data_IF_352291087720
#
_entry.id   IF_352291087720
#
_cell.length_a   1.000
_cell.length_b   1.000
_cell.length_c   1.000
_cell.angle_alpha   90.00
_cell.angle_beta   90.00
_cell.angle_gamma   90.00
#
_symmetry.space_group_name_H-M   'P 1'
#
loop_
_entity.id
_entity.type
_entity.pdbx_description
1 polymer ?
#
# COMPACT_ATOMS: atom_id res chain seq x y z
N UNK A 1 -91.16 18.22 7.89
CA UNK A 1 -91.56 18.28 8.58
C UNK A 1 -90.76 18.53 9.49
N UNK A 2 -90.51 19.62 10.24
CA UNK A 2 -89.32 20.15 11.50
C UNK A 2 -88.18 19.77 11.16
N UNK A 3 -87.27 20.44 11.88
CA UNK A 3 -86.75 21.10 12.60
C UNK A 3 -85.38 20.97 12.62
N UNK A 4 -84.43 22.25 13.03
CA UNK A 4 -84.17 23.70 13.23
C UNK A 4 -82.69 24.31 12.28
N UNK A 5 -82.91 25.14 12.05
CA UNK A 5 -82.15 26.24 12.28
C UNK A 5 -80.36 25.95 11.97
N UNK A 6 -79.70 26.84 11.53
CA UNK A 6 -80.30 28.31 11.01
C UNK A 6 -78.59 29.13 11.83
N UNK A 7 -77.60 29.28 11.65
CA UNK A 7 -76.92 30.53 10.70
C UNK A 7 -76.29 31.25 11.67
N UNK A 8 -75.52 32.04 12.28
CA UNK A 8 -74.48 32.37 11.20
C UNK A 8 -73.81 33.59 11.65
N UNK A 9 -72.51 33.96 11.27
CA UNK A 9 -71.47 34.62 11.50
C UNK A 9 -70.22 33.98 11.46
N UNK A 10 -69.58 35.04 10.64
CA UNK A 10 -69.43 36.13 9.88
C UNK A 10 -68.22 36.22 9.21
N UNK A 11 -68.51 36.76 7.76
CA UNK A 11 -67.39 37.48 6.95
C UNK A 11 -65.99 36.78 5.82
N UNK A 12 -66.34 37.46 4.81
CA UNK A 12 -65.66 37.26 3.72
C UNK A 12 -63.84 37.10 3.56
N UNK A 13 -63.60 36.38 3.08
CA UNK A 13 -62.19 36.40 2.54
C UNK A 13 -61.77 34.90 1.52
N UNK A 14 -61.61 36.19 0.09
CA UNK A 14 -61.59 35.41 -1.09
C UNK A 14 -60.24 34.52 -0.78
N UNK A 15 -60.39 32.91 -0.96
CA UNK A 15 -58.83 32.44 -1.21
C UNK A 15 -58.67 32.14 -2.86
N UNK A 16 -57.28 32.71 -2.85
CA UNK A 16 -56.13 32.57 -3.98
C UNK A 16 -55.01 31.25 -3.86
N UNK A 17 -55.10 30.58 -5.20
CA UNK A 17 -54.43 29.72 -5.12
C UNK A 17 -53.60 28.77 -3.78
N UNK A 18 -53.46 27.53 -3.34
CA UNK A 18 -52.40 27.03 -2.86
C UNK A 18 -51.48 26.04 -3.86
N UNK A 19 -50.29 26.20 -4.08
CA UNK A 19 -49.52 25.38 -5.18
C UNK A 19 -49.35 24.38 -3.29
N UNK A 20 -49.26 23.03 -4.05
CA UNK A 20 -48.38 22.06 -2.80
C UNK A 20 -46.70 21.35 -3.21
N UNK A 21 -45.95 22.36 -2.38
CA UNK A 21 -45.17 22.06 -2.36
C UNK A 21 -44.64 20.87 -1.30
N UNK A 22 -44.14 19.78 -1.78
CA UNK A 22 -43.82 18.59 -1.02
C UNK A 22 -42.63 18.83 -0.11
N UNK A 23 -42.56 19.05 1.19
CA UNK A 23 -41.13 19.20 1.92
C UNK A 23 -40.49 18.31 2.16
N UNK A 24 -39.43 17.68 1.05
CA UNK A 24 -38.66 16.15 1.63
C UNK A 24 -37.89 16.94 2.19
N UNK A 25 -38.24 15.75 3.97
CA UNK A 25 -37.61 15.86 5.13
C UNK A 25 -36.20 15.21 4.60
N UNK A 26 -35.32 15.90 4.66
CA UNK A 26 -33.84 15.63 4.34
C UNK A 26 -33.35 14.95 6.02
N UNK A 27 -33.17 13.85 5.89
CA UNK A 27 -33.05 12.50 6.98
C UNK A 27 -31.43 13.15 7.40
N UNK A 28 -30.95 13.89 8.51
CA UNK A 28 -29.50 14.14 8.54
C UNK A 28 -28.87 12.74 9.48
N UNK A 29 -28.04 12.48 8.61
CA UNK A 29 -27.33 11.07 9.10
C UNK A 29 -26.68 11.60 10.15
N UNK A 30 -26.01 10.04 11.00
CA UNK A 30 -25.88 10.54 12.19
C UNK A 30 -24.11 10.73 12.17
N UNK A 31 -23.93 11.62 12.21
CA UNK A 31 -21.98 12.45 12.49
C UNK A 31 -22.12 11.12 14.07
N UNK A 32 -20.88 10.23 13.55
CA UNK A 32 -20.78 9.37 14.14
C UNK A 32 -19.60 7.88 13.45
N UNK A 33 -18.79 8.24 12.25
CA UNK A 33 -17.80 7.68 12.32
C UNK A 33 -16.80 8.46 11.16
N UNK A 34 -15.55 8.84 12.06
CA UNK A 34 -14.57 9.58 11.13
C UNK A 34 -13.92 8.41 10.28
N UNK A 35 -14.57 9.20 9.11
CA UNK A 35 -13.88 8.73 7.75
C UNK A 35 -12.61 8.03 7.93
N UNK A 36 -12.20 6.85 7.89
CA UNK A 36 -10.68 6.95 7.65
C UNK A 36 -9.85 7.80 6.90
N UNK A 37 -8.81 8.44 6.97
CA UNK A 37 -8.17 9.64 6.76
C UNK A 37 -7.98 9.22 5.30
N UNK A 38 -8.12 9.41 4.14
CA UNK A 38 -8.48 8.72 2.91
C UNK A 38 -6.53 9.92 2.38
N UNK A 39 -5.95 8.78 2.00
CA UNK A 39 -4.73 9.06 1.18
C UNK A 39 -5.18 10.12 -0.10
N UNK A 40 -4.22 11.10 -0.61
CA UNK A 40 -4.84 12.00 -1.77
C UNK A 40 -4.55 11.08 -2.96
N UNK A 41 -5.96 10.83 -3.89
CA UNK A 41 -5.66 9.98 -4.75
C UNK A 41 -4.50 10.15 -6.49
N UNK A 42 -3.80 11.96 -6.09
CA UNK A 42 -3.25 12.56 -7.00
C UNK A 42 -1.71 12.87 -6.64
N UNK A 43 -1.56 12.11 -4.94
CA UNK A 43 -0.11 12.41 -4.42
C UNK A 43 0.97 12.25 -5.09
N UNK A 44 0.56 11.27 -6.16
CA UNK A 44 2.03 10.60 -7.26
C UNK A 44 2.10 11.73 -8.53
N UNK A 45 1.68 12.29 -8.73
CA UNK A 45 1.51 13.22 -9.81
C UNK A 45 2.68 14.03 -9.91
N UNK A 46 3.17 13.52 -10.89
CA UNK A 46 4.88 14.31 -11.13
C UNK A 46 5.75 14.24 -10.36
N UNK A 47 5.79 12.78 -9.15
CA UNK A 47 6.56 12.42 -8.66
C UNK A 47 7.34 11.76 -9.04
N UNK A 48 8.61 11.79 -8.48
CA UNK A 48 9.85 11.04 -9.35
C UNK A 48 9.71 9.94 -8.41
N UNK A 49 10.03 8.51 -9.03
CA UNK A 49 10.21 7.40 -8.21
C UNK A 49 11.82 6.59 -9.08
N UNK A 50 12.78 6.18 -8.02
CA UNK A 50 13.52 5.82 -8.10
C UNK A 50 12.78 4.27 -7.80
N UNK A 51 12.93 3.18 -8.96
CA UNK A 51 12.03 1.74 -9.12
C UNK A 51 13.99 0.97 -8.90
N UNK A 52 14.30 0.22 -7.81
CA UNK A 52 15.37 -0.38 -8.15
C UNK A 52 14.80 -2.00 -7.48
N UNK A 53 15.28 -2.36 -8.98
CA UNK A 53 15.44 -3.97 -9.17
C UNK A 53 16.05 -4.48 -9.87
N UNK A 54 16.23 -5.85 -9.88
CA UNK A 54 16.75 -6.32 -11.35
C UNK A 54 16.87 -6.60 -13.02
N UNK A 55 17.92 -5.77 -13.00
CA UNK A 55 17.50 -5.60 -14.54
C UNK A 55 18.51 -6.79 -15.51
N UNK A 56 19.44 -7.32 -14.72
CA UNK A 56 21.01 -8.28 -15.72
C UNK A 56 20.76 -9.65 -15.12
N UNK A 57 19.97 -10.23 -14.33
CA UNK A 57 19.83 -11.68 -13.98
C UNK A 57 19.29 -12.58 -15.20
N UNK A 58 18.52 -12.05 -15.94
CA UNK A 58 17.93 -12.83 -16.75
C UNK A 58 18.83 -12.65 -18.05
N UNK A 59 19.33 -11.84 -18.44
CA UNK A 59 20.36 -11.31 -19.66
C UNK A 59 21.39 -12.37 -19.55
N UNK A 60 21.97 -12.19 -18.04
CA UNK A 60 23.56 -12.99 -17.38
C UNK A 60 22.97 -14.60 -18.10
N UNK A 61 21.54 -15.01 -17.39
CA UNK A 61 21.17 -16.38 -17.68
C UNK A 61 21.22 -16.33 -19.17
N UNK A 62 20.56 -15.73 -19.99
CA UNK A 62 20.51 -16.15 -21.32
C UNK A 62 21.89 -16.55 -22.00
N UNK A 63 22.63 -15.52 -21.58
CA UNK A 63 23.52 -15.27 -22.19
C UNK A 63 24.62 -16.45 -21.59
N UNK A 64 24.53 -17.56 -20.23
CA UNK A 64 25.14 -18.18 -19.74
C UNK A 64 25.82 -19.39 -20.38
N UNK A 65 26.91 -20.04 -20.54
CA UNK A 65 27.20 -21.36 -21.11
C UNK A 65 28.05 -22.46 -20.38
N UNK A 66 27.82 -23.39 -19.94
CA UNK A 66 26.28 -23.92 -20.54
C UNK A 66 24.86 -22.94 -19.99
N UNK A 67 24.01 -23.00 -20.79
CA UNK A 67 22.41 -22.82 -20.73
C UNK A 67 22.27 -23.16 -19.10
N UNK A 68 21.24 -22.12 -18.89
CA UNK A 68 20.05 -22.93 -17.22
C UNK A 68 19.30 -23.31 -17.72
N UNK A 69 18.76 -24.31 -17.41
CA UNK A 69 17.67 -24.87 -17.19
C UNK A 69 16.34 -23.87 -17.59
N UNK A 70 15.77 -24.43 -19.06
CA UNK A 70 14.68 -23.38 -19.54
C UNK A 70 13.76 -23.05 -18.40
N UNK A 71 13.18 -23.79 -17.23
CA UNK A 71 12.34 -23.24 -15.84
C UNK A 71 13.20 -21.79 -15.57
N UNK A 72 14.21 -22.10 -15.24
CA UNK A 72 15.26 -20.79 -14.59
C UNK A 72 14.85 -19.75 -15.26
N UNK A 73 14.95 -19.86 -16.97
CA UNK A 73 14.70 -18.76 -17.79
C UNK A 73 13.29 -17.88 -17.66
N UNK A 74 12.60 -18.78 -17.86
CA UNK A 74 10.87 -18.65 -17.50
C UNK A 74 10.87 -18.11 -16.18
N UNK A 75 11.59 -18.10 -15.08
CA UNK A 75 11.04 -17.91 -13.47
C UNK A 75 11.57 -16.16 -13.64
N UNK A 76 12.86 -16.25 -14.55
CA UNK A 76 13.77 -14.79 -13.89
C UNK A 76 12.67 -13.76 -14.92
N UNK A 77 12.14 -14.47 -16.25
CA UNK A 77 11.24 -13.95 -16.72
C UNK A 77 9.90 -13.20 -16.07
N UNK A 78 9.69 -14.13 -15.85
CA UNK A 78 8.07 -13.69 -14.84
C UNK A 78 8.29 -12.30 -13.29
N UNK A 79 9.87 -12.73 -13.03
CA UNK A 79 10.27 -11.49 -12.31
C UNK A 79 10.24 -10.53 -12.49
N UNK A 80 11.23 -10.34 -14.03
CA UNK A 80 11.00 -9.12 -14.24
C UNK A 80 9.56 -8.60 -15.14
N UNK A 81 8.67 -9.69 -15.69
CA UNK A 81 7.41 -8.89 -15.86
C UNK A 81 6.69 -8.32 -14.70
N UNK A 82 6.62 -8.55 -13.63
CA UNK A 82 5.98 -8.36 -12.38
C UNK A 82 6.46 -7.31 -11.85
N UNK A 83 8.00 -6.79 -12.08
CA UNK A 83 8.70 -5.73 -11.83
C UNK A 83 7.88 -4.27 -12.67
N UNK A 84 7.36 -4.96 -14.52
CA UNK A 84 6.99 -4.12 -15.40
C UNK A 84 5.89 -3.77 -14.96
N UNK A 85 4.50 -4.39 -14.21
CA UNK A 85 3.88 -4.20 -13.97
C UNK A 85 3.42 -3.35 -12.67
N UNK A 86 3.88 -3.59 -11.92
CA UNK A 86 4.45 -2.56 -10.43
C UNK A 86 4.69 -1.53 -11.25
N UNK A 87 5.81 -0.95 -12.47
CA UNK A 87 6.74 -0.43 -12.85
C UNK A 87 5.01 0.82 -13.47
N UNK A 88 4.10 0.15 -14.61
CA UNK A 88 3.27 0.14 -14.95
C UNK A 88 2.18 1.13 -14.32
N UNK A 89 1.80 0.55 -13.01
CA UNK A 89 0.58 0.63 -12.29
C UNK A 89 1.13 2.47 -11.32
N UNK A 90 2.52 2.09 -10.98
CA UNK A 90 2.77 3.49 -10.60
C UNK A 90 2.71 4.44 -11.82
N UNK A 91 2.93 4.31 -12.77
CA UNK A 91 2.97 5.61 -14.09
C UNK A 91 1.62 5.75 -14.45
N UNK A 92 0.50 4.54 -13.58
CA UNK A 92 -1.02 5.16 -13.97
C UNK A 92 -1.31 5.95 -12.97
N UNK A 93 -0.85 5.86 -11.98
CA UNK A 93 -1.11 6.96 -10.69
C UNK A 93 -0.20 8.36 -10.89
N UNK A 94 0.40 8.56 -12.27
CA UNK A 94 1.16 9.92 -12.55
C UNK A 94 2.21 9.92 -11.83
N UNK A 95 3.13 8.93 -11.28
CA UNK A 95 4.40 8.62 -11.05
C UNK A 95 5.56 8.98 -12.15
N UNK A 96 6.68 9.31 -12.19
CA UNK A 96 7.57 9.50 -13.00
C UNK A 96 9.02 8.48 -12.56
N UNK A 97 8.74 7.07 -13.57
CA UNK A 97 9.55 6.06 -12.49
C UNK A 97 10.85 6.00 -13.70
N UNK A 98 11.83 5.98 -12.69
CA UNK A 98 12.91 5.58 -13.34
C UNK A 98 13.79 4.64 -12.67
N UNK A 99 14.13 3.37 -13.73
CA UNK A 99 14.32 1.78 -13.45
C UNK A 99 15.58 2.39 -13.02
N UNK A 100 16.61 1.45 -12.32
CA UNK A 100 17.74 1.06 -12.09
C UNK A 100 18.35 -0.38 -11.63
N UNK A 101 19.32 -0.52 -11.85
CA UNK A 101 19.30 -1.84 -11.91
C UNK A 101 20.43 -2.20 -9.53
N UNK A 102 19.99 -3.30 -8.85
CA UNK A 102 20.82 -3.36 -7.69
C UNK A 102 22.01 -2.58 -7.86
N UNK A 103 23.05 -2.92 -8.78
CA UNK A 103 24.51 -2.24 -8.86
C UNK A 103 24.30 -0.90 -8.67
N UNK A 104 23.50 -0.09 -8.78
CA UNK A 104 23.51 1.09 -9.22
C UNK A 104 24.12 2.18 -8.03
N UNK A 105 24.73 2.95 -8.20
CA UNK A 105 25.24 4.02 -7.05
C UNK A 105 23.91 4.85 -6.42
N UNK A 106 24.37 5.34 -5.08
CA UNK A 106 23.04 5.55 -4.13
C UNK A 106 23.03 6.95 -4.93
N UNK A 107 23.74 7.71 -5.47
CA UNK A 107 23.48 9.18 -6.26
C UNK A 107 22.36 8.79 -7.05
N UNK A 108 22.09 7.58 -7.55
CA UNK A 108 20.59 7.88 -8.28
C UNK A 108 19.47 8.11 -7.94
N UNK A 109 19.45 8.47 -6.70
CA UNK A 109 18.77 8.76 -5.35
C UNK A 109 18.29 10.26 -5.39
N UNK A 110 19.22 10.87 -5.99
CA UNK A 110 19.11 12.61 -6.00
C UNK A 110 17.72 12.97 -6.93
N UNK A 111 17.45 13.81 -5.87
CA UNK A 111 15.91 14.20 -6.66
C UNK A 111 14.45 13.25 -6.98
N UNK A 112 14.50 12.16 -6.09
CA UNK A 112 13.46 11.32 -6.23
C UNK A 112 12.69 11.76 -4.93
N UNK A 113 11.70 11.58 -5.19
CA UNK A 113 10.36 11.66 -3.94
C UNK A 113 10.09 10.36 -3.53
N UNK A 114 10.64 8.98 -3.89
CA UNK A 114 10.47 7.63 -3.49
C UNK A 114 11.62 7.03 -4.18
N UNK A 115 12.07 6.06 -3.21
CA UNK A 115 12.61 5.23 -3.80
C UNK A 115 11.53 3.82 -3.45
N UNK A 116 11.80 2.44 -4.01
CA UNK A 116 11.21 1.25 -4.37
C UNK A 116 12.05 0.59 -4.64
N UNK A 117 12.15 -0.36 -3.28
CA UNK A 117 12.88 -1.51 -3.62
C UNK A 117 12.30 -3.41 -4.27
N UNK A 118 12.46 -3.38 -5.16
CA UNK A 118 11.65 -5.10 -5.49
C UNK A 118 11.93 -6.00 -4.95
N UNK A 119 11.63 -6.95 -4.58
CA UNK A 119 12.02 -8.21 -4.24
C UNK A 119 13.18 -9.26 -5.38
N UNK A 120 12.89 -8.74 -6.46
CA UNK A 120 13.48 -9.29 -7.71
C UNK A 120 15.25 -8.88 -7.43
N UNK A 121 15.47 -7.84 -6.61
CA UNK A 121 16.95 -7.61 -6.23
C UNK A 121 17.79 -8.75 -5.44
N UNK A 122 18.70 -8.84 -5.16
CA UNK A 122 20.07 -9.19 -4.35
C UNK A 122 20.32 -8.27 -3.41
N UNK A 123 19.70 -8.57 -2.28
CA UNK A 123 19.95 -7.63 -0.62
C UNK A 123 21.49 -7.59 -0.40
N UNK A 124 22.24 -8.55 -1.05
CA UNK A 124 23.33 -8.17 -0.69
C UNK A 124 24.23 -7.10 -1.71
N UNK A 125 23.62 -7.13 -2.76
CA UNK A 125 23.97 -6.36 -3.74
C UNK A 125 23.70 -4.47 -3.44
N UNK A 126 22.73 -4.56 -3.18
CA UNK A 126 21.40 -3.61 -2.63
C UNK A 126 22.72 -2.74 -0.96
N UNK A 127 22.23 -3.97 -0.32
CA UNK A 127 23.18 -3.67 1.16
C UNK A 127 21.98 -2.45 2.05
N UNK A 128 22.80 -1.63 2.89
CA UNK A 128 22.24 -0.62 3.48
C UNK A 128 22.29 1.19 3.30
N UNK A 129 22.64 0.96 1.61
CA UNK A 129 22.98 2.48 0.93
C UNK A 129 21.85 3.11 1.01
N UNK A 130 20.56 2.78 0.92
CA UNK A 130 19.23 3.69 0.67
C UNK A 130 19.13 3.76 2.64
N UNK A 131 19.62 3.34 3.41
CA UNK A 131 19.02 2.98 4.79
C UNK A 131 19.09 4.70 5.24
N UNK A 132 19.96 5.71 5.26
CA UNK A 132 20.42 7.23 5.74
C UNK A 132 19.85 8.04 4.97
N UNK A 133 19.28 8.39 3.55
CA UNK A 133 18.56 8.79 2.64
C UNK A 133 17.57 9.61 3.36
N UNK A 134 17.19 10.83 3.24
CA UNK A 134 15.84 11.72 3.84
C UNK A 134 15.08 11.54 2.87
N UNK A 135 14.80 10.38 2.23
CA UNK A 135 13.45 10.12 0.81
C UNK A 135 13.09 9.38 1.00
N UNK A 136 11.47 9.39 1.35
CA UNK A 136 10.74 7.55 1.63
C UNK A 136 11.01 7.05 0.69
N UNK A 137 11.05 5.65 1.41
CA UNK A 137 11.67 4.06 1.24
C UNK A 137 10.31 3.22 1.57
N UNK A 138 10.17 2.48 0.34
CA UNK A 138 9.17 1.42 0.32
C UNK A 138 9.96 0.02 -0.26
N UNK A 139 10.01 -1.11 1.01
CA UNK A 139 10.51 -2.46 0.59
C UNK A 139 10.13 -3.61 0.05
N UNK A 140 10.16 -4.36 -0.91
CA UNK A 140 9.33 -5.86 -1.00
C UNK A 140 10.64 -6.54 -0.50
N UNK A 141 11.84 -6.09 -0.46
CA UNK A 141 12.20 -7.06 -0.11
C UNK A 141 12.80 -7.18 1.43
N UNK A 142 12.45 -8.43 1.66
CA UNK A 142 12.56 -8.71 3.16
C UNK A 142 13.88 -8.75 4.06
N UNK A 143 14.78 -9.08 3.03
CA UNK A 143 16.41 -9.24 3.55
C UNK A 143 17.07 -8.37 3.62
N UNK A 144 16.42 -7.23 3.49
CA UNK A 144 16.78 -6.08 3.33
C UNK A 144 16.44 -5.25 4.72
N UNK A 145 15.41 -5.79 5.21
CA UNK A 145 14.88 -5.19 6.53
C UNK A 145 15.68 -4.89 7.31
N UNK A 146 16.77 -5.93 8.30
CA UNK A 146 17.30 -5.55 8.98
C UNK A 146 18.65 -4.31 8.97
N UNK A 147 19.10 -4.24 7.36
CA UNK A 147 20.03 -3.62 6.73
C UNK A 147 19.48 -2.03 6.84
N UNK A 148 17.65 -1.68 6.54
CA UNK A 148 17.59 -0.22 6.41
C UNK A 148 16.76 -0.08 8.29
N UNK A 149 16.98 -1.37 8.84
CA UNK A 149 17.04 -0.73 10.47
C UNK A 149 15.39 -1.31 10.84
N UNK A 150 14.77 -1.27 9.67
CA UNK A 150 13.12 -2.04 10.02
C UNK A 150 12.80 -2.83 11.05
N UNK A 151 13.71 -4.28 11.05
CA UNK A 151 13.67 -5.06 11.86
C UNK A 151 14.86 -5.29 12.80
N UNK A 152 14.88 -6.54 14.06
CA UNK A 152 16.17 -6.80 13.77
C UNK A 152 16.86 -7.44 12.41
N UNK A 153 18.03 -8.45 12.39
CA UNK A 153 18.66 -9.14 11.36
C UNK A 153 18.06 -9.99 11.34
N UNK A 154 17.68 -10.94 12.18
CA UNK A 154 17.45 -12.53 12.17
C UNK A 154 16.39 -12.83 11.18
N UNK A 155 16.80 -13.67 10.30
CA UNK A 155 15.86 -14.15 9.27
C UNK A 155 15.07 -15.01 9.89
N UNK A 156 14.13 -15.60 9.54
CA UNK A 156 13.33 -16.67 10.35
C UNK A 156 12.31 -16.39 11.82
N UNK A 157 13.49 -14.97 12.14
CA UNK A 157 12.89 -14.52 13.61
C UNK A 157 12.45 -13.12 13.35
N UNK A 158 13.29 -11.83 13.00
CA UNK A 158 12.80 -10.98 12.51
C UNK A 158 12.37 -10.58 11.39
N UNK A 159 12.53 -11.26 10.33
CA UNK A 159 11.72 -11.16 9.34
C UNK A 159 11.71 -12.39 8.16
N UNK A 160 11.44 -12.88 7.53
CA UNK A 160 11.14 -13.81 6.21
C UNK A 160 10.08 -13.56 5.54
N UNK A 161 10.23 -15.29 5.06
CA UNK A 161 8.85 -15.37 4.21
C UNK A 161 7.59 -16.90 4.71
N UNK A 162 6.61 -16.95 3.93
CA UNK A 162 5.81 -17.96 4.42
C UNK A 162 5.31 -18.18 2.97
N UNK A 163 5.26 -19.34 2.58
CA UNK A 163 4.35 -20.11 1.72
C UNK A 163 3.19 -19.97 2.04
N UNK A 164 2.02 -20.38 0.52
CA UNK A 164 0.88 -20.95 0.64
C UNK A 164 -0.24 -19.66 1.35
N UNK A 165 0.07 -18.23 0.76
CA UNK A 165 -0.62 -17.49 1.17
C UNK A 165 -1.16 -16.76 -0.32
N UNK A 166 -2.58 -16.20 0.64
CA UNK A 166 -3.82 -15.34 -0.34
C UNK A 166 -4.43 -14.47 0.18
N UNK A 167 -3.99 -14.91 1.71
CA UNK A 167 -4.91 -13.77 2.82
C UNK A 167 -4.09 -12.82 3.41
N UNK A 168 -4.47 -11.51 3.99
CA UNK A 168 -3.97 -11.05 4.95
C UNK A 168 -4.97 -10.72 6.14
N UNK A 169 -4.80 -10.62 7.37
CA UNK A 169 -4.99 -9.90 8.59
C UNK A 169 -5.17 -8.32 8.69
N UNK A 170 -6.12 -7.67 8.53
CA UNK A 170 -5.80 -6.22 8.60
C UNK A 170 -6.20 -6.12 10.14
N UNK A 171 -5.16 -5.53 11.16
CA UNK A 171 -5.55 -5.25 12.25
C UNK A 171 -5.61 -3.80 12.49
N UNK A 172 -5.35 -2.34 11.84
CA UNK A 172 -5.33 -1.17 11.52
C UNK A 172 -6.34 -0.60 10.61
N UNK A 173 -7.17 -0.95 10.55
CA UNK A 173 -8.31 -0.36 9.41
C UNK A 173 -8.96 1.28 9.06
N UNK A 174 -8.80 1.72 10.56
CA UNK A 174 -8.76 3.68 10.50
C UNK A 174 -7.83 4.16 9.68
N UNK A 175 -6.50 3.58 9.64
CA UNK A 175 -4.96 3.81 9.22
C UNK A 175 -5.67 3.92 7.80
N UNK A 176 -4.58 5.18 6.94
CA UNK A 176 -5.19 5.44 5.44
C UNK A 176 -4.77 4.18 4.37
N UNK A 177 -3.46 4.00 4.98
CA UNK A 177 -2.57 2.54 4.52
C UNK A 177 -3.49 1.29 4.85
N UNK A 178 -4.53 1.14 5.34
CA UNK A 178 -5.63 0.22 4.98
C UNK A 178 -6.68 0.35 4.07
N UNK A 179 -6.11 1.40 3.05
CA UNK A 179 -6.88 1.33 1.74
C UNK A 179 -8.24 1.32 2.28
N UNK A 180 -8.88 1.58 3.28
CA UNK A 180 -10.44 1.59 3.73
C UNK A 180 -10.65 -0.12 3.60
N UNK A 181 -10.26 -0.83 3.58
CA UNK A 181 -10.24 -2.58 4.07
C UNK A 181 -10.81 -2.36 4.79
N UNK A 182 -11.78 -3.31 5.33
CA UNK A 182 -12.37 -3.78 6.77
C UNK A 182 -11.25 -4.35 8.08
N UNK A 183 -11.39 -4.23 9.11
CA UNK A 183 -10.18 -5.27 9.91
C UNK A 183 -10.74 -6.29 9.78
N UNK A 184 -9.89 -7.80 9.80
CA UNK A 184 -10.37 -8.85 9.72
C UNK A 184 -9.28 -9.06 8.21
N UNK A 185 -9.54 -10.73 7.92
CA UNK A 185 -9.19 -11.42 6.93
C UNK A 185 -9.60 -10.70 5.53
N UNK A 186 -8.63 -10.47 4.54
CA UNK A 186 -8.52 -9.68 3.20
C UNK A 186 -7.99 -10.73 2.13
N UNK A 187 -8.89 -11.02 1.01
CA UNK A 187 -8.26 -11.62 -0.10
C UNK A 187 -7.47 -10.94 -0.55
N UNK A 188 -6.22 -11.14 -0.59
CA UNK A 188 -5.55 -10.29 -1.55
C UNK A 188 -4.25 -10.83 -2.84
N UNK A 189 -4.54 -11.86 -2.78
CA UNK A 189 -3.78 -12.78 -4.05
C UNK A 189 -4.91 -13.40 -4.90
N UNK A 190 -4.68 -13.82 -5.74
CA UNK A 190 -5.91 -15.40 -6.65
C UNK A 190 -5.56 -16.37 -6.61
N UNK A 191 -4.31 -16.86 -6.40
CA UNK A 191 -4.20 -17.73 -6.25
C UNK A 191 -3.62 -18.24 -4.53
N UNK A 192 -3.34 -19.51 -4.22
CA UNK A 192 -3.28 -19.74 -2.85
C UNK A 192 -1.25 -20.03 -2.76
N UNK A 193 -1.44 -20.27 -3.61
CA UNK A 193 0.39 -20.63 -3.52
C UNK A 193 1.49 -19.43 -3.94
N UNK A 194 1.07 -18.52 -3.80
CA UNK A 194 2.24 -17.58 -3.47
C UNK A 194 3.19 -16.91 -2.27
N UNK A 195 4.00 -16.52 -2.20
CA UNK A 195 4.81 -16.21 -1.39
C UNK A 195 4.70 -14.92 -0.54
N UNK A 196 4.63 -14.61 0.29
CA UNK A 196 4.78 -13.59 1.06
C UNK A 196 5.89 -13.44 1.60
N UNK A 197 6.44 -11.86 1.67
CA UNK A 197 7.15 -11.25 2.54
C UNK A 197 6.47 -10.79 4.04
N UNK A 198 7.39 -11.04 5.05
CA UNK A 198 6.88 -10.01 6.78
C UNK A 198 8.19 -10.19 7.37
N UNK A 199 7.98 -8.99 8.17
CA UNK A 199 8.93 -8.79 9.18
C UNK A 199 8.23 -8.39 10.74
N UNK A 200 9.07 -7.98 11.44
CA UNK A 200 8.53 -7.76 13.09
C UNK A 200 9.40 -6.49 13.39
N UNK A 201 8.18 -5.47 13.01
CA UNK A 201 9.20 -4.12 13.39
C UNK A 201 9.07 -3.88 14.80
N UNK A 202 9.70 -2.76 15.09
CA UNK A 202 9.93 -2.33 16.42
C UNK A 202 9.00 -1.66 16.81
N UNK A 203 8.51 -1.07 18.07
CA UNK A 203 7.18 -0.35 18.05
C UNK A 203 7.13 1.26 18.24
N UNK A 204 7.85 1.98 17.28
CA UNK A 204 7.76 2.93 16.42
C UNK A 204 7.00 2.86 15.23
N UNK A 205 6.48 1.37 15.08
CA UNK A 205 5.93 1.09 13.53
C UNK A 205 4.35 1.58 13.98
N UNK A 206 3.63 1.82 12.58
CA UNK A 206 2.43 1.09 12.63
C UNK A 206 2.53 -0.24 11.96
N UNK A 207 1.59 -1.10 12.17
CA UNK A 207 1.47 -2.96 11.82
C UNK A 207 -0.20 -1.87 10.90
N UNK A 208 -0.46 -2.30 10.11
CA UNK A 208 -1.51 -2.23 8.94
C UNK A 208 -1.91 -3.63 8.90
N UNK A 209 -1.48 -4.94 8.43
CA UNK A 209 -1.81 -6.07 8.67
C UNK A 209 -0.59 -6.70 8.77
N UNK A 210 -1.15 -8.82 9.17
CA UNK A 210 -0.48 -9.64 9.69
C UNK A 210 -0.51 -10.58 8.88
N UNK A 211 -0.08 -11.58 8.68
CA UNK A 211 0.02 -12.83 8.04
C UNK A 211 -1.44 -12.94 8.50
N UNK A 212 -1.96 -14.72 8.35
CA UNK A 212 -3.26 -14.94 8.71
C UNK A 212 -2.63 -15.82 10.06
N UNK A 213 -3.43 -15.92 10.75
CA UNK A 213 -2.86 -16.39 11.93
C UNK A 213 -1.64 -16.40 12.34
N UNK A 214 -0.98 -15.57 11.43
CA UNK A 214 0.67 -15.22 12.28
C UNK A 214 0.86 -13.98 12.81
N UNK A 215 0.13 -13.72 13.97
CA UNK A 215 -0.26 -11.95 14.16
C UNK A 215 1.45 -10.89 14.76
N UNK A 216 2.71 -11.71 15.27
CA UNK A 216 3.98 -11.43 14.72
C UNK A 216 4.36 -11.68 13.47
N UNK A 217 4.00 -11.82 12.61
CA UNK A 217 4.13 -11.29 11.07
C UNK A 217 3.72 -10.06 10.52
N UNK A 218 4.18 -8.92 10.45
CA UNK A 218 3.93 -8.55 10.08
C UNK A 218 3.68 -7.89 8.03
N UNK A 219 2.66 -8.33 7.98
CA UNK A 219 2.86 -8.14 6.08
C UNK A 219 2.51 -6.89 5.60
N UNK A 220 2.17 -5.97 6.45
CA UNK A 220 2.37 -4.31 5.76
C UNK A 220 2.39 -3.51 7.13
N UNK A 221 3.70 -3.04 7.16
CA UNK A 221 3.70 -2.38 8.29
C UNK A 221 4.98 -0.43 7.93
N UNK A 222 4.69 0.35 8.74
CA UNK A 222 5.51 1.61 8.16
C UNK A 222 6.05 2.55 9.40
N UNK A 223 6.49 3.33 9.17
CA UNK A 223 7.20 4.02 10.13
C UNK A 223 6.98 5.56 9.67
N UNK A 224 6.61 6.52 10.50
CA UNK A 224 6.60 7.89 9.70
C UNK A 224 7.88 8.55 10.63
N UNK A 225 8.10 9.66 9.50
CA UNK A 225 9.37 10.45 10.00
C UNK A 225 9.52 10.40 11.14
N UNK A 226 10.92 10.31 11.98
CA UNK A 226 11.09 10.33 13.13
C UNK A 226 10.52 9.52 14.22
N UNK A 227 9.80 8.48 13.38
CA UNK A 227 9.30 7.44 14.74
C UNK A 227 10.93 6.72 14.95
N UNK A 228 10.53 6.33 16.32
CA UNK A 228 11.71 5.11 16.35
C UNK A 228 11.98 3.51 15.60
N UNK A 229 12.83 3.77 15.17
CA UNK A 229 13.67 1.80 14.54
C UNK A 229 14.60 1.03 15.11
N UNK A 230 14.98 0.26 14.44
CA UNK A 230 15.70 -0.84 15.27
C UNK A 230 16.79 0.19 15.44
N UNK A 231 17.32 -0.68 17.02
CA UNK A 231 18.85 0.10 17.71
C UNK A 231 18.71 1.76 17.54
N UNK A 232 17.68 2.10 18.09
CA UNK A 232 17.52 3.64 17.98
C UNK A 232 17.57 4.44 16.70
N UNK A 233 17.83 3.85 16.00
CA UNK A 233 17.49 4.48 14.62
C UNK A 233 16.70 5.50 14.36
N UNK A 234 16.39 6.71 14.15
CA UNK A 234 15.10 7.35 13.73
C UNK A 234 14.95 7.37 12.38
N UNK A 235 13.54 6.85 11.65
CA UNK A 235 13.15 7.11 10.11
C UNK A 235 13.29 8.52 9.88
N UNK A 236 14.41 8.57 8.67
CA UNK A 236 15.04 9.86 8.53
C UNK A 236 13.71 10.52 7.54
N UNK A 237 13.14 9.90 6.61
CA UNK A 237 11.45 9.39 5.87
C UNK A 237 10.77 8.51 5.88
N UNK A 238 9.53 8.18 5.70
CA UNK A 238 8.90 7.26 5.81
C UNK A 238 9.31 6.32 5.20
N UNK A 239 8.85 4.94 6.15
CA UNK A 239 9.23 3.81 5.84
C UNK A 239 8.46 2.87 5.67
N UNK A 240 8.47 2.15 5.07
CA UNK A 240 7.26 1.15 4.53
C UNK A 240 7.66 -0.43 3.70
N UNK A 241 7.16 -1.46 5.02
CA UNK A 241 7.15 -2.88 3.74
C UNK A 241 6.43 -3.48 3.99
N UNK A 242 6.05 -3.78 2.40
CA UNK A 242 5.16 -4.96 1.77
C UNK A 242 5.37 -5.90 1.11
N UNK A 243 4.36 -7.28 1.60
CA UNK A 243 4.33 -8.80 1.72
C UNK A 243 4.68 -9.00 -0.10
N UNK A 244 4.70 -8.07 -1.09
CA UNK A 244 4.65 -8.59 -2.45
C UNK A 244 6.68 -9.62 -2.42
N UNK A 245 6.45 -11.03 -3.16
CA UNK A 245 7.36 -11.60 -3.66
C UNK A 245 7.70 -10.97 -5.27
N UNK A 246 8.50 -11.25 -5.65
CA UNK A 246 9.24 -11.16 -7.17
C UNK A 246 8.08 -11.74 -7.81
N UNK A 247 7.40 -12.52 -7.75
CA UNK A 247 6.80 -13.08 -9.29
C UNK A 247 4.56 -12.46 -8.62
N UNK A 248 4.49 -12.42 -7.22
CA UNK A 248 3.19 -12.02 -6.91
C UNK A 248 2.30 -11.06 -7.30
N UNK A 249 3.38 -9.43 -7.95
CA UNK A 249 2.63 -8.61 -8.07
C UNK A 249 1.20 -8.82 -9.12
N UNK A 250 1.32 -10.10 -10.54
CA UNK A 250 0.49 -9.96 -11.23
C UNK A 250 -1.12 -10.58 -10.83
N UNK A 251 -0.31 -11.61 -9.55
CA UNK A 251 -1.85 -11.99 -8.95
C UNK A 251 -2.90 -11.31 -7.76
N UNK A 252 -2.42 -9.71 -7.80
CA UNK A 252 -2.77 -8.95 -6.58
C UNK A 252 -4.40 -8.60 -7.14
N UNK A 253 -5.08 -9.09 -6.56
CA UNK A 253 -6.54 -8.73 -6.20
C UNK A 253 -6.84 -7.13 -5.66
N UNK A 254 -8.26 -6.76 -6.54
CA UNK A 254 -8.55 -5.54 -6.10
C UNK A 254 -8.03 -5.03 -4.58
N UNK A 255 -8.11 -5.76 -3.12
CA UNK A 255 -7.68 -5.82 -2.83
C UNK A 255 -6.23 -5.31 -2.21
N UNK A 256 -5.66 -6.03 -2.63
CA UNK A 256 -4.07 -6.47 -2.68
C UNK A 256 -3.98 -4.72 -3.87
N UNK A 257 -4.59 -4.36 -4.33
CA UNK A 257 -4.26 -3.38 -5.35
C UNK A 257 -4.58 -2.33 -5.14
N UNK A 258 -5.76 -1.95 -4.15
CA UNK A 258 -5.88 -0.98 -3.48
C UNK A 258 -4.85 -0.78 -2.16
N UNK A 259 -4.61 -1.71 -1.00
CA UNK A 259 -3.35 -1.79 -0.30
C UNK A 259 -2.08 -0.77 -1.17
N UNK A 260 -1.45 -1.53 -2.36
CA UNK A 260 -0.43 -1.28 -3.13
C UNK A 260 -0.56 0.12 -3.08
N UNK A 261 -2.01 0.70 -4.01
CA UNK A 261 -2.12 2.00 -4.30
C UNK A 261 -1.89 3.12 -3.15
N UNK A 262 -2.19 2.65 -1.81
CA UNK A 262 -2.29 3.36 -0.72
C UNK A 262 -1.17 3.10 -0.25
N UNK A 263 -0.04 2.37 -0.08
CA UNK A 263 1.25 2.36 0.07
C UNK A 263 2.18 3.61 -0.79
N UNK A 264 2.08 3.64 -1.77
CA UNK A 264 2.95 4.30 -2.50
C UNK A 264 2.66 5.58 -2.46
N UNK A 265 1.05 6.33 -2.61
CA UNK A 265 1.01 7.11 -2.61
C UNK A 265 0.58 7.90 -0.90
N UNK A 266 0.72 7.15 -0.17
CA UNK A 266 0.76 7.54 1.53
C UNK A 266 2.42 8.17 2.11
N UNK A 267 3.62 7.24 1.58
CA UNK A 267 4.69 7.00 1.22
C UNK A 267 5.13 8.63 1.23
N UNK A 268 4.56 9.06 -0.14
CA UNK A 268 4.59 10.39 -0.91
C UNK A 268 3.68 11.91 -0.73
N UNK A 269 2.86 11.58 0.20
CA UNK A 269 2.08 12.38 0.78
C UNK A 269 2.47 13.24 1.76
N UNK A 270 2.33 14.45 2.14
CA UNK A 270 3.12 15.26 3.29
C UNK A 270 3.05 13.93 4.98
N UNK A 271 4.42 13.96 5.61
CA UNK A 271 3.83 13.31 7.12
C UNK A 271 2.89 14.45 8.03
N UNK A 272 2.33 13.19 8.63
CA UNK A 272 1.10 14.26 9.94
C UNK A 272 2.06 14.45 11.11
#
# INVERSE_FOLDING_TARGET
MAHRLGASGGVDRRVLFGGLLIGGLAAALPQGWARAAAVDANAGRGKQVLYVCNLTKLEKARAATPPPEPKRIAALQSWRDNDMKAVAFLQSLGFKVRQVDEYSSVDEARGQDLILISESVDAIDVGGKYRALPIPLITFENDLLGELGMTGWKSGHDYGTDDDQRFIFVVNAPHPLAAGLKAGVQNVLDDEHYKMNWGKPCLGAVTIATLLGEPDKAAVFAYEKGSTMYAEFLAPARRLSFFLWQDTFQGLRPEGLALFRAAVLWAVSPPE
#
